data_IF_284904347217
#
_entry.id   IF_284904347217
#
_cell.length_a   1.000
_cell.length_b   1.000
_cell.length_c   1.000
_cell.angle_alpha   90.00
_cell.angle_beta   90.00
_cell.angle_gamma   90.00
#
_symmetry.space_group_name_H-M   'P 1'
#
loop_
_entity.id
_entity.type
_entity.pdbx_description
1 polymer ?
#
# COMPACT_ATOMS: atom_id res chain seq x y z
N UNK A 1 25.09 1.75 -19.60
CA UNK A 1 26.69 0.88 -19.77
C UNK A 1 26.55 -0.27 -19.41
N UNK A 2 26.20 -1.55 -20.79
CA UNK A 2 25.46 -3.15 -20.48
C UNK A 2 26.77 -3.67 -20.92
N UNK A 3 27.58 -4.36 -19.53
CA UNK A 3 28.76 -4.92 -19.32
C UNK A 3 28.67 -6.36 -20.25
N UNK A 4 27.02 -6.91 -20.35
CA UNK A 4 26.96 -8.29 -20.95
C UNK A 4 26.94 -8.03 -22.31
N UNK A 5 26.86 -6.98 -23.39
CA UNK A 5 26.58 -6.64 -24.59
C UNK A 5 28.65 -6.38 -24.86
N UNK A 6 29.43 -6.13 -24.47
CA UNK A 6 30.54 -6.13 -24.55
C UNK A 6 31.45 -7.58 -24.57
N UNK A 7 30.56 -8.45 -24.65
CA UNK A 7 31.40 -10.30 -24.46
C UNK A 7 32.24 -10.30 -22.92
N UNK A 8 31.55 -9.95 -21.98
CA UNK A 8 32.35 -9.79 -20.65
C UNK A 8 31.69 -11.09 -20.58
N UNK A 9 32.29 -11.96 -19.67
CA UNK A 9 31.67 -13.44 -19.06
C UNK A 9 31.27 -12.29 -17.36
N UNK A 10 30.04 -13.64 -17.16
CA UNK A 10 29.50 -13.49 -15.81
C UNK A 10 30.66 -13.28 -14.85
N UNK A 11 31.63 -13.88 -14.57
CA UNK A 11 32.41 -13.90 -13.46
C UNK A 11 32.92 -12.52 -13.45
N UNK A 12 34.12 -11.96 -15.08
CA UNK A 12 34.53 -10.18 -15.24
C UNK A 12 33.34 -9.35 -14.74
N UNK A 13 32.09 -9.40 -15.25
CA UNK A 13 30.77 -8.21 -14.83
C UNK A 13 31.01 -8.43 -13.34
N UNK A 14 31.07 -9.35 -12.63
CA UNK A 14 30.92 -9.55 -10.69
C UNK A 14 32.28 -9.37 -10.18
N UNK A 15 33.17 -9.43 -10.86
CA UNK A 15 34.49 -8.85 -10.43
C UNK A 15 34.41 -6.86 -10.37
N UNK A 16 34.19 -6.88 -11.79
CA UNK A 16 33.86 -5.06 -12.41
C UNK A 16 33.33 -4.43 -11.81
N UNK A 17 31.87 -5.25 -11.18
CA UNK A 17 30.72 -4.17 -10.24
C UNK A 17 30.80 -4.89 -9.13
N UNK A 18 31.40 -5.20 -9.02
CA UNK A 18 31.65 -5.96 -6.78
C UNK A 18 30.30 -6.79 -6.87
N UNK A 19 29.95 -7.75 -7.34
CA UNK A 19 28.46 -8.40 -7.20
C UNK A 19 28.74 -9.59 -7.23
N UNK A 20 28.10 -10.57 -6.30
CA UNK A 20 28.42 -12.06 -6.18
C UNK A 20 28.00 -12.58 -7.55
N UNK A 21 28.88 -13.94 -8.31
CA UNK A 21 28.80 -14.67 -9.46
C UNK A 21 27.65 -14.95 -9.22
N UNK A 22 26.80 -15.73 -9.09
CA UNK A 22 25.55 -15.93 -8.78
C UNK A 22 24.41 -14.55 -9.38
N UNK A 23 24.66 -13.74 -8.44
CA UNK A 23 23.73 -12.21 -9.36
C UNK A 23 24.24 -11.84 -10.31
N UNK A 24 25.40 -12.04 -10.86
CA UNK A 24 25.89 -11.28 -12.02
C UNK A 24 25.40 -12.29 -13.20
N UNK A 25 25.60 -13.43 -12.96
CA UNK A 25 24.85 -14.64 -14.01
C UNK A 25 23.22 -14.32 -13.82
N UNK A 26 22.42 -14.05 -12.65
CA UNK A 26 21.43 -14.02 -12.99
C UNK A 26 20.50 -13.03 -13.60
N UNK A 27 21.37 -11.54 -13.39
CA UNK A 27 21.24 -10.37 -14.32
C UNK A 27 21.48 -10.37 -15.53
N UNK A 28 22.64 -11.15 -15.86
CA UNK A 28 22.60 -11.46 -17.56
C UNK A 28 21.85 -12.06 -18.17
N UNK A 29 21.09 -13.23 -17.46
CA UNK A 29 20.11 -14.39 -17.85
C UNK A 29 18.50 -13.31 -18.26
N UNK A 30 18.28 -12.69 -17.41
CA UNK A 30 17.47 -11.65 -17.01
C UNK A 30 17.30 -10.74 -17.97
N UNK A 31 18.73 -9.78 -18.39
CA UNK A 31 18.89 -8.71 -19.41
C UNK A 31 18.33 -9.30 -20.85
N UNK A 32 19.10 -10.76 -21.25
CA UNK A 32 18.59 -11.64 -22.39
C UNK A 32 16.86 -11.55 -22.95
N UNK A 33 16.56 -11.93 -21.78
CA UNK A 33 15.01 -12.00 -21.98
C UNK A 33 14.44 -10.72 -21.89
N UNK A 34 15.26 -9.24 -21.98
CA UNK A 34 14.96 -8.07 -22.13
C UNK A 34 14.14 -7.51 -20.67
N UNK A 35 14.19 -7.84 -19.51
CA UNK A 35 13.96 -7.92 -18.21
C UNK A 35 15.08 -6.51 -17.45
N UNK A 36 15.16 -5.83 -17.56
CA UNK A 36 16.39 -5.02 -17.57
C UNK A 36 16.00 -4.04 -16.05
N UNK A 37 14.85 -3.77 -15.92
CA UNK A 37 13.87 -3.27 -14.69
C UNK A 37 14.19 -4.31 -13.88
N UNK A 38 14.40 -3.70 -12.00
CA UNK A 38 14.21 -4.75 -10.87
C UNK A 38 12.70 -5.38 -10.91
N UNK A 39 12.70 -6.56 -10.44
CA UNK A 39 11.29 -6.68 -10.00
C UNK A 39 10.50 -6.37 -8.60
N UNK A 40 9.08 -6.20 -8.50
CA UNK A 40 8.96 -5.53 -7.15
C UNK A 40 9.64 -6.65 -5.74
N UNK A 41 9.91 -6.37 -4.71
CA UNK A 41 10.30 -6.47 -4.04
C UNK A 41 9.49 -6.67 -2.98
N UNK A 42 9.25 -7.45 -2.28
CA UNK A 42 8.23 -8.10 -1.14
C UNK A 42 7.10 -8.53 -1.89
N UNK A 43 6.34 -8.61 -1.09
CA UNK A 43 4.96 -9.46 -1.48
C UNK A 43 4.10 -8.22 -1.46
N UNK A 44 3.51 -7.58 -2.61
CA UNK A 44 2.25 -7.02 -2.27
C UNK A 44 1.01 -7.82 -1.98
N UNK A 45 0.72 -7.40 -0.70
CA UNK A 45 -0.22 -8.46 -0.51
C UNK A 45 -1.75 -7.74 -0.41
N UNK A 46 -2.58 -8.22 -1.43
CA UNK A 46 -3.91 -8.16 -1.73
C UNK A 46 -4.35 -8.23 -0.89
N UNK A 47 -4.97 -6.86 -0.39
CA UNK A 47 -5.74 -6.94 1.15
C UNK A 47 -7.06 -7.92 0.87
N UNK A 48 -7.52 -8.67 1.68
CA UNK A 48 -8.89 -9.15 1.71
C UNK A 48 -9.54 -7.94 1.79
N UNK A 49 -9.78 -7.30 2.12
CA UNK A 49 -10.79 -5.64 1.95
C UNK A 49 -10.66 -5.57 0.34
N UNK A 50 -9.57 -5.85 -0.21
CA UNK A 50 -9.90 -5.11 -2.30
C UNK A 50 -11.08 -5.84 -2.60
N UNK A 51 -11.33 -7.30 -1.82
CA UNK A 51 -12.47 -7.64 -3.10
C UNK A 51 -13.97 -6.86 -2.39
N UNK A 52 -13.69 -6.22 -1.64
CA UNK A 52 -15.54 -5.90 -0.51
C UNK A 52 -14.82 -4.25 -0.71
N UNK A 53 -14.37 -3.77 -1.36
CA UNK A 53 -14.22 -2.07 -1.64
C UNK A 53 -15.38 -1.65 -1.42
N UNK A 54 -16.33 -2.12 -2.89
CA UNK A 54 -17.38 -1.36 -3.36
C UNK A 54 -18.20 -1.24 -2.33
N UNK A 55 -18.28 -2.01 -1.18
CA UNK A 55 -19.09 -2.38 -0.10
C UNK A 55 -18.80 -1.39 0.98
N UNK A 56 -17.55 -1.10 1.39
CA UNK A 56 -16.95 -0.58 1.63
C UNK A 56 -16.93 1.11 2.13
N UNK A 57 -17.23 1.39 0.06
CA UNK A 57 -16.97 2.58 0.02
C UNK A 57 -18.92 2.81 0.05
N UNK A 58 -19.92 2.07 -0.14
CA UNK A 58 -21.08 2.03 0.00
C UNK A 58 -21.74 2.59 1.52
N UNK A 59 -20.84 1.76 2.49
CA UNK A 59 -21.15 2.00 3.40
C UNK A 59 -20.88 3.66 4.15
N UNK A 60 -19.50 4.46 3.77
CA UNK A 60 -19.30 5.67 3.67
C UNK A 60 -20.35 6.67 2.50
N UNK A 61 -21.12 5.99 1.77
CA UNK A 61 -21.86 7.23 0.73
C UNK A 61 -23.16 7.19 1.62
N UNK A 62 -23.82 5.92 2.10
CA UNK A 62 -24.93 5.45 2.78
C UNK A 62 -24.59 6.86 3.83
N UNK A 63 -23.68 6.25 4.52
CA UNK A 63 -23.94 7.54 6.14
C UNK A 63 -22.26 7.94 6.14
N UNK A 64 -22.14 9.14 5.95
CA UNK A 64 -20.90 9.49 5.93
C UNK A 64 -19.99 9.67 7.42
N UNK A 65 -20.71 9.50 8.52
CA UNK A 65 -20.30 9.41 10.42
C UNK A 65 -20.16 8.24 10.42
N UNK A 66 -20.70 7.19 9.52
CA UNK A 66 -20.25 5.82 10.23
C UNK A 66 -18.62 5.61 10.81
N UNK A 67 -18.95 5.34 12.20
CA UNK A 67 -17.68 4.99 12.55
C UNK A 67 -16.92 3.58 12.06
N UNK A 68 -15.49 3.38 12.32
CA UNK A 68 -14.89 2.03 11.80
C UNK A 68 -14.90 1.01 12.51
N UNK A 69 -15.67 0.84 14.07
CA UNK A 69 -16.35 -0.26 14.51
C UNK A 69 -17.57 -1.02 13.98
N UNK A 70 -18.62 0.55 13.98
CA UNK A 70 -19.89 -0.23 12.54
C UNK A 70 -19.71 -0.60 11.93
N UNK A 71 -18.25 -0.40 10.82
CA UNK A 71 -17.72 -0.98 9.92
C UNK A 71 -17.38 -2.20 9.95
N UNK A 72 -16.80 -2.61 10.73
CA UNK A 72 -16.08 -3.91 11.04
C UNK A 72 -16.77 -4.64 11.51
N UNK A 73 -18.51 -4.48 12.30
CA UNK A 73 -19.37 -4.99 12.70
C UNK A 73 -20.56 -5.43 11.15
N UNK A 74 -20.52 -4.51 10.35
CA UNK A 74 -21.34 -5.01 9.04
C UNK A 74 -20.29 -5.64 8.29
N UNK A 75 -19.10 -5.40 8.12
CA UNK A 75 -18.07 -6.45 7.42
C UNK A 75 -17.99 -8.09 8.02
N UNK A 76 -18.26 -7.79 9.50
CA UNK A 76 -18.52 -9.67 9.68
C UNK A 76 -19.63 -9.85 9.32
N UNK A 77 -21.19 -9.32 9.37
CA UNK A 77 -22.26 -9.92 9.67
C UNK A 77 -22.57 -9.95 8.11
N UNK A 78 -22.65 -8.94 7.33
CA UNK A 78 -22.83 -9.01 5.44
C UNK A 78 -21.92 -9.74 4.53
N UNK A 79 -20.44 -9.41 4.79
CA UNK A 79 -19.53 -9.79 4.20
C UNK A 79 -18.59 -11.26 4.59
N UNK A 80 -19.01 -11.61 5.80
CA UNK A 80 -18.13 -12.69 6.76
C UNK A 80 -16.79 -12.40 6.67
N UNK A 81 -16.57 -11.30 6.91
CA UNK A 81 -14.76 -10.99 6.93
C UNK A 81 -14.62 -10.01 8.28
N UNK A 82 -13.64 -11.34 9.22
CA UNK A 82 -13.43 -10.68 10.23
C UNK A 82 -11.92 -10.00 9.87
N UNK A 83 -12.08 -8.61 10.61
CA UNK A 83 -10.92 -7.86 10.44
C UNK A 83 -10.53 -6.91 11.36
N UNK A 84 -9.94 -6.52 11.81
CA UNK A 84 -9.25 -5.18 13.01
C UNK A 84 -9.74 -4.50 12.68
N UNK A 85 -10.55 -3.32 13.65
CA UNK A 85 -10.16 -1.85 13.55
C UNK A 85 -9.06 -0.92 12.62
N UNK A 86 -7.68 -2.18 13.74
CA UNK A 86 -6.87 -1.07 13.07
C UNK A 86 -6.73 -1.01 11.11
N UNK A 87 -6.51 -2.63 10.82
CA UNK A 87 -6.13 -2.98 9.76
C UNK A 87 -7.47 -2.32 8.68
N UNK A 88 -8.83 -2.22 8.97
CA UNK A 88 -9.68 -1.30 8.36
C UNK A 88 -9.00 0.09 7.94
N UNK A 89 -8.47 0.88 9.31
CA UNK A 89 -8.24 1.86 9.30
C UNK A 89 -6.70 2.20 8.33
N UNK A 90 -5.81 1.05 8.38
CA UNK A 90 -4.63 0.78 7.29
C UNK A 90 -5.44 1.39 5.92
N UNK A 91 -6.06 -0.11 6.02
CA UNK A 91 -6.25 -0.13 4.82
C UNK A 91 -7.04 1.01 3.93
N UNK A 92 -8.32 1.73 4.55
CA UNK A 92 -8.70 3.13 4.40
C UNK A 92 -8.22 4.15 3.54
N UNK A 93 -6.76 4.27 4.65
CA UNK A 93 -5.60 5.72 4.60
C UNK A 93 -5.17 4.92 3.58
N UNK A 94 -4.78 3.72 2.95
CA UNK A 94 -3.85 3.19 1.72
C UNK A 94 -5.09 3.52 0.45
N UNK A 95 -6.41 3.47 0.42
CA UNK A 95 -7.06 3.65 -0.97
C UNK A 95 -7.52 5.19 -0.61
N UNK A 96 -7.20 6.43 0.24
CA UNK A 96 -6.80 7.52 0.27
C UNK A 96 -8.34 7.85 1.31
N UNK A 97 -9.21 7.77 1.55
CA UNK A 97 -9.77 7.65 2.55
C UNK A 97 -9.41 8.40 3.68
N UNK A 98 -9.81 9.57 4.05
CA UNK A 98 -8.92 10.01 5.06
C UNK A 98 -10.49 11.23 5.58
N UNK A 99 -10.69 10.83 6.47
CA UNK A 99 -11.36 11.77 7.54
C UNK A 99 -11.29 13.41 7.95
N UNK A 100 -11.52 14.50 7.09
CA UNK A 100 -11.16 15.59 7.58
C UNK A 100 -11.75 16.53 8.94
N UNK A 101 -10.48 16.27 9.89
CA UNK A 101 -10.71 17.19 10.74
C UNK A 101 -10.95 18.90 10.74
N UNK A 102 -12.34 19.35 11.16
CA UNK A 102 -12.99 20.27 11.00
C UNK A 102 -12.46 21.19 12.25
N UNK A 103 -11.61 22.00 12.69
CA UNK A 103 -11.32 23.04 13.51
C UNK A 103 -12.70 23.52 14.32
N UNK A 104 -12.40 23.45 15.50
CA UNK A 104 -13.48 23.77 16.51
C UNK A 104 -13.79 25.42 16.24
N UNK A 105 -14.87 25.56 16.06
CA UNK A 105 -15.45 26.97 16.45
C UNK A 105 -14.98 27.36 17.71
N UNK A 106 -14.05 28.59 17.65
CA UNK A 106 -13.67 29.30 18.64
C UNK A 106 -15.03 29.68 19.72
N UNK A 107 -14.84 29.48 21.25
CA UNK A 107 -15.94 29.46 21.62
C UNK A 107 -16.01 31.62 21.67
N UNK A 108 -17.43 31.47 21.31
CA UNK A 108 -17.60 33.47 21.57
C UNK A 108 -17.45 33.58 23.23
N UNK A 109 -16.51 34.31 23.37
CA UNK A 109 -16.13 35.19 24.63
C UNK A 109 -17.23 35.92 25.22
N UNK A 110 -17.82 34.69 26.29
CA UNK A 110 -18.94 35.10 27.09
C UNK A 110 -18.67 37.03 27.57
N UNK A 111 -19.32 38.08 27.54
CA UNK A 111 -18.85 39.13 27.83
C UNK A 111 -19.01 39.03 29.22
N UNK A 112 -18.91 39.93 30.24
CA UNK A 112 -18.54 40.42 31.71
C UNK A 112 -20.00 40.31 32.12
N UNK A 113 -21.29 39.67 32.97
CA UNK A 113 -22.18 40.14 33.44
C UNK A 113 -21.45 41.21 34.68
N UNK A 114 -21.70 42.31 34.48
CA UNK A 114 -22.01 43.53 35.65
C UNK A 114 -23.53 43.42 36.37
#
# INVERSE_FOLDING_TARGET
MKASDEGMSARQAAARFGVGVSSAMRWIARAKIGELAPRPQGRRRASSLDAHEAFIVGLIEERKDITLNEMVERLVAEQSVRISRSALSAWLRGHGWTFKKSPRTHWSRIAPTS
#
